data_IF_080903045083
#
_entry.id   IF_080903045083
#
_cell.length_a   1.000
_cell.length_b   1.000
_cell.length_c   1.000
_cell.angle_alpha   90.00
_cell.angle_beta   90.00
_cell.angle_gamma   90.00
#
_symmetry.space_group_name_H-M   'P 1'
#
loop_
_entity.id
_entity.type
_entity.pdbx_description
1 polymer ?
#
# COMPACT_ATOMS: atom_id res chain seq x y z
N UNK A 1 2.08 9.43 9.67
CA UNK A 1 2.46 7.75 8.50
C UNK A 1 1.47 8.03 7.14
N UNK A 2 2.43 7.69 6.01
CA UNK A 2 1.71 7.79 4.95
C UNK A 2 1.16 6.26 4.31
N UNK A 3 0.26 6.03 3.70
CA UNK A 3 -0.63 4.81 2.85
C UNK A 3 -0.34 5.08 1.84
N UNK A 4 0.42 4.17 0.68
CA UNK A 4 0.06 3.85 -0.20
C UNK A 4 -1.08 2.79 -0.87
N UNK A 5 -1.80 3.18 -1.99
CA UNK A 5 -3.06 2.73 -2.62
C UNK A 5 -2.36 2.27 -3.87
N UNK A 6 -3.32 1.91 -4.83
CA UNK A 6 -2.75 1.58 -6.14
C UNK A 6 -3.10 0.01 -6.23
N UNK A 7 -3.17 -0.40 -7.96
CA UNK A 7 -3.33 -1.81 -7.99
C UNK A 7 -1.80 -2.72 -8.20
N UNK A 8 -1.81 -3.20 -8.38
CA UNK A 8 -0.43 -4.50 -8.63
C UNK A 8 0.01 -3.77 -10.12
N UNK A 9 1.22 -3.47 -10.07
CA UNK A 9 2.00 -2.83 -11.15
C UNK A 9 2.35 -1.21 -11.03
N UNK A 10 0.93 -0.83 -9.91
CA UNK A 10 1.23 0.60 -10.02
C UNK A 10 2.64 1.56 -9.46
N UNK A 11 3.66 0.83 -8.68
CA UNK A 11 4.59 1.14 -8.35
C UNK A 11 5.33 1.75 -7.47
N UNK A 12 3.98 1.49 -6.21
CA UNK A 12 4.31 1.68 -4.78
C UNK A 12 4.89 1.45 -4.14
N UNK A 13 5.76 0.25 -4.37
CA UNK A 13 6.92 -0.07 -3.45
C UNK A 13 8.32 0.73 -3.81
N UNK A 14 7.84 0.67 -5.26
CA UNK A 14 9.24 1.71 -5.54
C UNK A 14 9.30 2.86 -5.23
N UNK A 15 8.21 3.66 -5.40
CA UNK A 15 8.26 4.82 -4.70
C UNK A 15 8.07 5.05 -3.39
N UNK A 16 7.50 4.07 -2.46
CA UNK A 16 7.94 4.15 -0.98
C UNK A 16 9.19 3.57 -0.80
N UNK A 17 10.03 3.14 -1.26
CA UNK A 17 11.25 2.65 -1.12
C UNK A 17 12.09 4.30 -1.45
N UNK A 18 12.00 4.86 -2.66
CA UNK A 18 12.99 6.02 -3.08
C UNK A 18 12.08 7.28 -2.30
N UNK A 19 11.17 6.74 -1.67
CA UNK A 19 10.88 8.19 -0.41
C UNK A 19 11.16 8.12 1.19
N UNK A 20 11.00 6.52 1.38
CA UNK A 20 11.90 6.14 2.79
C UNK A 20 13.01 6.75 2.37
N UNK A 21 13.96 6.34 1.82
CA UNK A 21 15.56 6.80 1.47
C UNK A 21 15.68 8.02 1.59
N UNK A 22 14.84 8.97 0.86
CA UNK A 22 15.56 10.49 0.42
C UNK A 22 15.22 10.94 2.03
N UNK A 23 13.61 10.72 2.87
CA UNK A 23 12.95 11.61 4.26
C UNK A 23 13.78 10.27 5.43
N UNK A 24 14.41 9.47 5.23
CA UNK A 24 15.33 8.21 6.33
C UNK A 24 13.61 8.06 7.08
N UNK A 25 12.62 7.67 6.27
CA UNK A 25 11.63 6.90 7.22
C UNK A 25 11.99 5.15 6.90
N UNK A 26 10.75 4.81 7.79
CA UNK A 26 10.51 3.41 7.59
C UNK A 26 9.82 2.86 6.14
N UNK A 27 10.02 2.13 5.36
CA UNK A 27 8.89 1.42 4.38
C UNK A 27 8.22 -0.09 4.76
N UNK A 28 6.79 0.07 5.22
CA UNK A 28 6.50 -1.50 5.52
C UNK A 28 5.56 -1.99 3.94
N UNK A 29 5.77 -2.79 3.57
CA UNK A 29 5.36 -3.58 2.23
C UNK A 29 4.80 -4.45 2.82
N UNK A 30 3.14 -4.80 3.14
CA UNK A 30 2.36 -5.76 3.44
C UNK A 30 2.87 -7.14 2.90
N UNK A 31 2.60 -7.06 0.93
CA UNK A 31 3.25 -8.44 0.32
C UNK A 31 4.99 -8.80 0.55
N UNK A 32 6.15 -7.64 0.90
CA UNK A 32 7.06 -8.33 1.46
C UNK A 32 7.00 -9.08 2.42
N UNK A 33 6.71 -8.69 3.54
CA UNK A 33 6.34 -8.87 5.22
C UNK A 33 5.92 -10.18 4.96
N UNK A 34 4.59 -10.54 4.33
CA UNK A 34 3.88 -12.14 3.97
C UNK A 34 5.33 -12.82 3.51
N UNK A 35 5.58 -12.50 2.57
CA UNK A 35 6.81 -13.38 2.28
C UNK A 35 8.17 -13.64 3.12
N UNK A 36 8.10 -12.72 4.22
CA UNK A 36 9.16 -12.82 5.20
C UNK A 36 9.19 -13.50 6.54
N UNK A 37 7.64 -13.41 6.22
CA UNK A 37 7.13 -14.55 7.25
C UNK A 37 7.92 -16.23 6.98
N UNK A 38 7.67 -16.15 5.81
CA UNK A 38 8.26 -17.76 5.64
C UNK A 38 6.57 -18.93 5.70
N UNK A 39 5.83 -18.68 5.43
CA UNK A 39 4.47 -19.34 5.86
C UNK A 39 4.07 -19.88 4.57
N UNK A 40 4.10 -21.19 4.36
CA UNK A 40 3.93 -21.86 3.02
C UNK A 40 2.29 -21.49 2.87
N UNK A 41 1.38 -21.80 3.91
CA UNK A 41 0.06 -21.15 3.79
C UNK A 41 -0.29 -19.99 2.77
N UNK A 42 0.63 -18.83 3.65
CA UNK A 42 0.65 -17.33 3.46
C UNK A 42 0.97 -17.67 1.80
N UNK A 43 2.13 -17.96 1.25
CA UNK A 43 2.72 -17.65 0.06
C UNK A 43 1.61 -18.44 -0.78
N UNK A 44 0.84 -19.68 -0.39
CA UNK A 44 0.38 -20.24 -1.23
C UNK A 44 -1.05 -19.21 -1.73
N UNK A 45 -1.49 -18.59 -0.84
CA UNK A 45 -2.57 -17.71 -0.82
C UNK A 45 -2.24 -16.32 -1.82
N UNK A 46 -0.98 -16.03 -1.49
CA UNK A 46 -0.78 -14.99 -2.22
C UNK A 46 -0.36 -15.50 -3.59
N UNK A 47 -0.06 -16.68 -4.29
CA UNK A 47 0.14 -16.71 -5.70
C UNK A 47 -0.88 -17.22 -6.15
N UNK A 48 -2.13 -17.72 -5.20
CA UNK A 48 -3.43 -17.28 -6.28
C UNK A 48 -3.77 -15.86 -6.40
N UNK A 49 -3.35 -15.10 -5.73
CA UNK A 49 -3.83 -13.43 -5.99
C UNK A 49 -4.66 -13.09 -5.18
N UNK A 50 -5.22 -14.04 -3.85
CA UNK A 50 -6.00 -14.06 -2.43
C UNK A 50 -5.21 -12.97 -1.95
N UNK A 51 -6.45 -12.93 -0.95
CA UNK A 51 -6.25 -11.51 0.14
C UNK A 51 -6.41 -12.79 1.12
N UNK A 52 -4.48 -12.62 2.13
CA UNK A 52 -4.66 -13.41 3.42
C UNK A 52 -5.61 -12.91 4.23
N UNK A 53 -6.04 -13.88 5.57
CA UNK A 53 -7.07 -13.55 6.50
C UNK A 53 -6.36 -12.55 7.61
N UNK A 54 -7.46 -11.58 7.39
CA UNK A 54 -7.10 -10.24 8.16
C UNK A 54 -6.61 -9.99 9.70
N UNK A 55 -6.39 -11.08 10.49
CA UNK A 55 -6.27 -11.47 11.34
C UNK A 55 -4.22 -11.68 11.48
N UNK A 56 -3.90 -12.42 10.47
CA UNK A 56 -2.73 -12.57 9.97
C UNK A 56 -2.55 -11.59 9.51
N UNK A 57 -2.92 -10.69 8.87
CA UNK A 57 -2.57 -9.23 8.61
C UNK A 57 -2.22 -8.37 9.41
N UNK A 58 -3.08 -7.98 10.28
CA UNK A 58 -3.36 -7.49 11.12
C UNK A 58 -1.89 -7.72 12.22
N UNK A 59 -1.94 -8.99 12.76
CA UNK A 59 -0.58 -9.46 13.57
C UNK A 59 0.30 -8.70 13.12
N UNK A 60 0.58 -8.76 11.65
CA UNK A 60 2.33 -8.59 11.18
C UNK A 60 2.24 -7.46 10.88
N UNK A 61 1.08 -6.26 10.42
CA UNK A 61 1.36 -5.10 10.68
C UNK A 61 1.59 -4.23 12.30
N UNK A 62 0.68 -4.92 13.20
CA UNK A 62 0.85 -4.38 14.46
C UNK A 62 1.94 -4.65 14.93
N UNK A 63 3.09 -6.18 14.74
CA UNK A 63 4.18 -5.72 15.59
C UNK A 63 5.26 -5.25 14.55
N UNK A 64 5.39 -5.03 13.18
CA UNK A 64 6.34 -3.92 12.65
C UNK A 64 5.63 -2.80 13.23
N UNK A 65 4.63 -2.10 13.35
CA UNK A 65 4.52 -0.98 13.80
C UNK A 65 5.17 -0.86 15.20
N UNK A 66 5.10 -1.84 16.44
CA UNK A 66 5.50 -1.74 17.80
C UNK A 66 6.89 -1.52 17.41
N UNK A 67 7.69 -1.76 16.70
CA UNK A 67 9.20 -1.72 17.08
C UNK A 67 9.90 -0.02 16.14
N UNK A 68 8.84 0.49 16.00
CA UNK A 68 8.86 2.24 15.57
C UNK A 68 8.59 3.13 16.42
N UNK A 69 9.77 4.13 16.44
CA UNK A 69 9.66 5.28 17.44
C UNK A 69 8.86 6.73 17.34
N UNK A 70 8.92 6.73 15.95
CA UNK A 70 8.12 7.58 15.43
C UNK A 70 7.22 7.16 14.42
N UNK A 71 5.87 7.29 14.30
CA UNK A 71 4.89 6.54 13.30
C UNK A 71 4.78 7.69 12.05
N UNK A 72 4.86 8.56 12.45
CA UNK A 72 5.43 10.26 11.88
C UNK A 72 5.85 9.62 10.05
N UNK A 73 6.98 9.01 10.50
CA UNK A 73 8.29 8.54 9.84
C UNK A 73 7.92 6.95 8.82
N UNK A 74 6.82 6.99 8.84
CA UNK A 74 6.28 5.37 8.72
C UNK A 74 5.34 5.66 7.05
N UNK A 75 5.73 4.61 6.08
CA UNK A 75 5.10 4.55 4.68
C UNK A 75 4.54 3.01 4.70
N UNK A 76 2.97 2.83 4.85
CA UNK A 76 2.83 1.53 4.29
C UNK A 76 2.42 1.24 3.22
N UNK A 77 2.81 0.27 2.42
CA UNK A 77 2.39 0.09 1.01
C UNK A 77 1.95 -1.10 1.03
N UNK A 78 0.75 -1.37 0.70
CA UNK A 78 -0.39 -2.37 0.65
C UNK A 78 -0.96 -3.19 1.38
N UNK A 79 -1.34 -2.18 2.43
CA UNK A 79 -1.73 -2.38 3.94
C UNK A 79 -2.89 -0.95 3.98
N UNK A 80 -4.11 -0.89 4.31
CA UNK A 80 -5.17 -1.64 4.30
C UNK A 80 -5.39 -2.35 2.77
N UNK A 81 -6.06 -3.81 3.23
CA UNK A 81 -6.77 -3.84 2.03
C UNK A 81 -8.13 -4.47 1.43
N UNK A 82 -9.17 -3.90 2.68
CA UNK A 82 -10.27 -4.03 2.98
C UNK A 82 -10.72 -3.04 3.96
N UNK A 83 -12.02 -2.72 3.91
CA UNK A 83 -12.94 -1.76 4.84
C UNK A 83 -12.01 -2.36 6.68
N UNK A 84 -12.34 -3.94 6.69
CA UNK A 84 -12.44 -4.04 7.97
C UNK A 84 -10.79 -3.69 8.45
N UNK A 85 -9.74 -4.33 7.92
CA UNK A 85 -8.63 -3.36 7.96
C UNK A 85 -8.07 -2.25 8.18
N UNK A 86 -9.14 -0.87 7.16
CA UNK A 86 -9.38 -0.10 7.51
C UNK A 86 -9.34 0.69 9.41
N UNK A 87 -10.48 0.03 9.42
CA UNK A 87 -11.43 0.52 10.85
C UNK A 87 -10.65 -0.32 11.63
N UNK A 88 -9.72 -1.09 11.47
CA UNK A 88 -9.12 -1.85 12.55
C UNK A 88 -7.67 -0.94 13.13
N UNK A 89 -7.42 -0.54 11.87
CA UNK A 89 -6.38 0.15 11.94
C UNK A 89 -6.46 1.58 12.27
N UNK A 90 -7.68 2.18 12.35
CA UNK A 90 -8.20 3.35 13.07
C UNK A 90 -8.63 3.31 14.65
N UNK A 91 -9.43 2.08 15.02
CA UNK A 91 -10.06 2.05 15.47
C UNK A 91 -9.75 1.11 16.61
N UNK A 92 -8.82 0.01 16.69
CA UNK A 92 -8.07 -1.19 17.48
C UNK A 92 -7.03 -0.90 17.66
N UNK A 93 -6.62 0.16 16.79
CA UNK A 93 -4.49 0.14 17.23
C UNK A 93 -4.43 1.41 17.63
N UNK A 94 -4.70 1.71 18.96
CA UNK A 94 -4.72 3.18 19.67
C UNK A 94 -3.27 3.70 19.82
N UNK A 95 -2.42 3.06 19.53
CA UNK A 95 -1.32 3.92 19.22
C UNK A 95 -0.82 4.21 17.81
N UNK A 96 -1.81 4.36 17.15
CA UNK A 96 -1.64 4.58 15.44
C UNK A 96 -2.81 5.46 14.83
N UNK A 97 -4.09 5.00 15.94
CA UNK A 97 -5.33 5.62 15.30
C UNK A 97 -5.04 7.24 14.64
N UNK A 98 -4.27 8.13 15.04
CA UNK A 98 -4.18 9.64 14.81
C UNK A 98 -3.13 10.03 13.79
N UNK A 99 -2.54 8.32 13.07
CA UNK A 99 -1.05 9.09 13.12
C UNK A 99 -1.34 9.17 11.34
N UNK A 100 -1.96 8.60 10.40
CA UNK A 100 -2.22 8.40 9.11
C UNK A 100 -2.32 10.11 8.68
N UNK A 101 -1.32 10.92 7.82
CA UNK A 101 -1.23 12.17 7.44
C UNK A 101 -1.40 12.39 6.15
N UNK A 102 -1.36 11.53 5.05
CA UNK A 102 -1.92 11.26 4.05
C UNK A 102 -2.03 9.78 3.05
N UNK A 103 -2.93 9.95 2.27
CA UNK A 103 -3.50 8.64 1.72
C UNK A 103 -2.78 9.28 -0.05
N UNK A 104 -2.25 8.00 0.05
CA UNK A 104 -1.57 8.58 -2.07
C UNK A 104 -1.94 7.38 -2.69
N UNK A 105 -2.85 7.60 -3.82
CA UNK A 105 -3.31 6.78 -4.39
C UNK A 105 -2.96 6.81 -6.13
N UNK A 106 -2.13 5.62 -6.23
CA UNK A 106 -1.59 5.77 -7.78
C UNK A 106 -2.37 5.10 -8.65
N UNK A 107 -2.79 5.89 -9.88
CA UNK A 107 -3.65 5.68 -10.83
C UNK A 107 -2.90 5.24 -12.19
N UNK A 108 -2.77 4.34 -12.44
CA UNK A 108 -2.31 3.54 -13.84
C UNK A 108 -3.06 2.99 -14.53
N UNK A 109 -3.29 2.92 -16.00
CA UNK A 109 -3.65 2.44 -16.81
C UNK A 109 -3.59 1.11 -16.84
N UNK A 110 -4.86 -0.18 -17.15
CA UNK A 110 -4.62 -1.62 -17.26
C UNK A 110 -3.62 -1.98 -18.24
N UNK A 111 -3.59 -1.31 -19.22
CA UNK A 111 -2.63 -1.81 -20.16
C UNK A 111 -1.18 -1.75 -19.91
N UNK A 112 -0.84 -0.47 -18.96
CA UNK A 112 0.59 -0.37 -18.26
C UNK A 112 0.52 -0.98 -17.16
N UNK A 113 -0.15 -1.21 -16.56
CA UNK A 113 -0.12 -2.47 -15.19
C UNK A 113 0.46 -3.66 -16.45
N UNK A 114 -0.55 -4.30 -17.09
CA UNK A 114 0.05 -5.61 -17.45
C UNK A 114 1.28 -5.40 -17.79
N UNK A 115 1.71 -4.33 -19.00
CA UNK A 115 3.34 -4.51 -19.26
C UNK A 115 4.09 -4.51 -17.95
N UNK A 116 4.09 -3.61 -16.90
CA UNK A 116 4.87 -3.59 -16.12
C UNK A 116 4.96 -4.60 -15.01
N UNK A 117 3.99 -5.73 -15.19
CA UNK A 117 3.87 -7.30 -14.01
C UNK A 117 4.65 -7.90 -15.06
N UNK A 118 4.49 -7.85 -16.19
CA UNK A 118 5.06 -8.93 -17.02
C UNK A 118 6.67 -8.80 -17.28
N UNK A 119 6.84 -7.60 -17.20
CA UNK A 119 8.47 -7.46 -16.77
C UNK A 119 8.92 -7.93 -15.43
N UNK A 120 8.01 -7.79 -14.15
CA UNK A 120 8.64 -7.80 -13.07
C UNK A 120 8.65 -9.32 -13.01
N UNK A 121 7.51 -9.98 -13.67
CA UNK A 121 8.12 -11.59 -13.83
C UNK A 121 8.15 -12.27 -12.24
N UNK A 122 7.25 -12.29 -11.43
CA UNK A 122 7.15 -12.58 -10.23
C UNK A 122 6.55 -14.07 -10.10
N UNK A 123 6.90 -15.03 -9.63
CA UNK A 123 5.78 -16.23 -9.55
C UNK A 123 4.76 -15.96 -9.64
N UNK A 124 3.66 -15.24 -8.68
CA UNK A 124 2.39 -14.50 -8.71
C UNK A 124 2.12 -13.91 -9.72
N UNK A 125 3.05 -13.76 -10.84
CA UNK A 125 2.46 -12.32 -11.95
C UNK A 125 1.93 -13.20 -13.25
N UNK A 126 0.94 -14.37 -12.75
CA UNK A 126 0.42 -15.19 -13.79
C UNK A 126 -1.21 -14.71 -14.29
N UNK A 127 -1.34 -14.49 -15.68
CA UNK A 127 -2.55 -13.99 -15.84
C UNK A 127 -3.64 -13.50 -14.78
N UNK A 128 -4.11 -14.69 -15.18
CA UNK A 128 -5.54 -15.06 -14.31
C UNK A 128 -4.91 -14.59 -12.57
N UNK A 129 -3.90 -14.77 -12.04
CA UNK A 129 -3.69 -13.88 -11.16
C UNK A 129 -3.49 -12.45 -10.72
N UNK A 130 -3.01 -11.77 -11.80
CA UNK A 130 -3.06 -10.27 -11.87
C UNK A 130 -4.78 -10.19 -12.15
N UNK A 131 -5.42 -10.42 -13.10
CA UNK A 131 -6.60 -10.06 -13.47
C UNK A 131 -7.75 -10.38 -11.63
N UNK A 132 -7.12 -11.57 -10.69
CA UNK A 132 -7.99 -11.33 -9.89
C UNK A 132 -7.64 -10.40 -8.90
N UNK A 133 -6.17 -10.03 -8.83
CA UNK A 133 -5.63 -8.36 -7.91
C UNK A 133 -6.37 -7.73 -8.45
N UNK A 134 -6.76 -7.31 -9.65
CA UNK A 134 -7.28 -6.13 -10.35
C UNK A 134 -8.51 -5.80 -9.85
N UNK A 135 -9.64 -7.24 -10.09
CA UNK A 135 -10.65 -7.07 -9.75
C UNK A 135 -10.96 -6.72 -8.32
N UNK A 136 -10.06 -7.83 -7.37
CA UNK A 136 -10.46 -7.61 -5.84
C UNK A 136 -9.89 -6.26 -5.63
N UNK A 137 -8.91 -5.40 -6.11
CA UNK A 137 -8.52 -3.94 -5.79
C UNK A 137 -9.81 -3.21 -6.18
N UNK A 138 -10.25 -3.02 -7.28
CA UNK A 138 -11.36 -2.28 -7.65
C UNK A 138 -12.52 -2.39 -6.63
N UNK A 139 -12.72 -3.68 -6.17
CA UNK A 139 -13.98 -3.85 -5.36
C UNK A 139 -13.85 -3.29 -3.74
N UNK A 140 -12.53 -3.74 -3.83
CA UNK A 140 -12.29 -3.27 -2.16
C UNK A 140 -11.56 -1.95 -1.87
N UNK A 141 -11.17 -0.64 -2.81
CA UNK A 141 -10.68 0.28 -2.86
C UNK A 141 -11.74 1.59 -2.36
N UNK A 142 -12.63 1.53 -3.20
CA UNK A 142 -13.80 2.67 -2.45
C UNK A 142 -14.22 2.54 -1.23
N UNK A 143 -14.45 1.45 -0.71
CA UNK A 143 -15.06 1.50 0.36
C UNK A 143 -13.78 1.65 1.45
N UNK A 144 -12.98 1.53 1.06
CA UNK A 144 -11.67 2.39 2.12
C UNK A 144 -11.59 3.54 1.98
N UNK A 145 -11.45 3.87 1.04
CA UNK A 145 -11.58 5.63 0.85
C UNK A 145 -12.30 6.49 1.26
N UNK A 146 -13.76 5.91 0.77
CA UNK A 146 -14.74 6.30 1.56
C UNK A 146 -14.77 6.82 2.78
N UNK A 147 -14.22 5.60 3.95
CA UNK A 147 -13.89 5.27 5.39
C UNK A 147 -12.79 6.44 5.79
N UNK A 148 -12.07 6.48 5.26
CA UNK A 148 -10.60 7.59 5.29
C UNK A 148 -11.40 9.07 5.19
N UNK A 149 -11.75 9.62 4.11
CA UNK A 149 -12.77 10.50 4.37
C UNK A 149 -13.71 11.17 5.18
N UNK A 150 -14.41 9.86 5.72
CA UNK A 150 -15.40 10.27 6.58
C UNK A 150 -14.53 10.61 8.37
N UNK A 151 -13.36 9.95 7.98
CA UNK A 151 -12.67 10.22 9.71
C UNK A 151 -11.35 11.14 9.12
N UNK A 152 -11.61 11.78 7.69
CA UNK A 152 -10.92 13.18 7.88
C UNK A 152 -9.59 13.25 7.24
N UNK A 153 -9.23 12.03 6.91
CA UNK A 153 -8.09 11.81 6.31
C UNK A 153 -7.88 12.20 5.27
N UNK A 154 -6.81 13.30 4.76
CA UNK A 154 -5.97 13.67 3.48
C UNK A 154 -6.29 12.45 1.99
N UNK A 155 -6.44 12.55 1.12
CA UNK A 155 -6.34 11.37 0.04
C UNK A 155 -5.73 12.44 -1.36
N UNK A 156 -5.09 11.95 -2.00
CA UNK A 156 -4.40 12.71 -3.36
C UNK A 156 -4.57 11.44 -3.75
N UNK A 157 -4.49 11.33 -5.39
CA UNK A 157 -4.37 10.69 -6.34
C UNK A 157 -3.70 11.26 -7.36
N UNK A 158 -2.59 10.69 -7.28
CA UNK A 158 -1.40 10.56 -8.35
C UNK A 158 -1.29 9.66 -9.60
N UNK A 159 -1.53 10.17 -10.93
CA UNK A 159 -0.98 9.89 -11.94
C UNK A 159 0.40 9.03 -11.91
N UNK A 160 0.62 7.59 -11.93
CA UNK A 160 1.32 7.03 -12.25
C UNK A 160 1.53 6.04 -13.22
N UNK A 161 1.46 6.74 -14.71
CA UNK A 161 1.87 6.50 -15.91
C UNK A 161 3.32 7.29 -16.37
N UNK A 162 3.87 7.75 -15.47
CA UNK A 162 4.91 8.55 -16.32
C UNK A 162 6.26 7.21 -15.70
N UNK A 163 7.44 7.72 -15.93
CA UNK A 163 8.49 7.69 -15.08
C UNK A 163 8.72 7.74 -13.94
N UNK A 164 9.63 6.86 -13.57
CA UNK A 164 9.78 6.64 -11.94
C UNK A 164 9.92 8.29 -11.31
N UNK A 165 11.10 8.82 -12.03
CA UNK A 165 11.03 10.47 -11.35
C UNK A 165 10.03 10.94 -11.46
N UNK A 166 9.31 10.98 -12.63
CA UNK A 166 7.94 11.75 -12.88
C UNK A 166 7.11 11.77 -11.76
N UNK A 167 7.39 10.39 -11.34
CA UNK A 167 5.96 10.33 -10.29
C UNK A 167 6.31 10.34 -8.88
N UNK A 168 7.18 10.17 -8.96
CA UNK A 168 8.35 10.87 -7.77
C UNK A 168 8.16 12.26 -7.47
N UNK A 169 8.30 13.03 -8.25
CA UNK A 169 8.09 14.70 -8.24
C UNK A 169 6.78 15.07 -7.94
N UNK A 170 5.92 14.16 -8.36
CA UNK A 170 4.61 14.39 -8.23
C UNK A 170 3.94 14.00 -6.72
N UNK A 171 4.34 12.70 -6.34
CA UNK A 171 4.64 12.79 -5.11
C UNK A 171 5.32 13.84 -3.64
N UNK A 172 6.29 14.62 -4.53
CA UNK A 172 6.55 15.36 -3.88
C UNK A 172 6.26 16.75 -3.37
N UNK A 173 5.65 17.35 -4.13
CA UNK A 173 4.81 18.36 -4.62
C UNK A 173 3.38 17.77 -3.62
N UNK A 174 3.08 16.89 -3.80
CA UNK A 174 1.61 16.60 -3.16
C UNK A 174 2.07 16.81 -1.20
N UNK A 175 3.35 15.97 -0.79
CA UNK A 175 3.96 16.17 0.73
C UNK A 175 4.48 17.42 1.24
N UNK A 176 4.94 18.48 0.13
CA UNK A 176 5.24 19.59 0.33
C UNK A 176 3.97 20.76 0.39
N UNK A 177 3.05 20.27 -0.19
CA UNK A 177 1.39 21.03 -0.25
C UNK A 177 0.67 20.57 0.70
N UNK A 178 0.83 19.50 1.57
CA UNK A 178 0.51 19.47 3.35
C UNK A 178 1.41 19.41 3.98
N UNK A 179 2.87 19.84 4.03
CA UNK A 179 3.35 20.15 4.95
C UNK A 179 4.16 19.12 5.86
N UNK A 180 4.55 17.83 5.00
CA UNK A 180 4.86 16.50 5.36
C UNK A 180 6.09 16.23 5.68
N UNK A 181 7.33 17.24 4.39
CA UNK A 181 8.72 17.01 3.81
C UNK A 181 9.02 18.50 3.83
#
# INVERSE_FOLDING_TARGET
MIIFFGPAGAGKSIQGQILAARQSWRWFSMGQLLRDACDVELIKIMQEGKLVPDEKTNQIISESLNKIKDINSVILDGFPRKIEQAKWLINENPLHSKSISLVIVLEVPRSELYKRLELRGRVDDTPEAIDDRLRIYRKEIYPILNYFTEQGINIVHIDGAGTVGQVHDKIMEELVACKLV
#
